data_IF_787387558184
#
_entry.id   IF_787387558184
#
_cell.length_a   1.000
_cell.length_b   1.000
_cell.length_c   1.000
_cell.angle_alpha   90.00
_cell.angle_beta   90.00
_cell.angle_gamma   90.00
#
_symmetry.space_group_name_H-M   'P 1'
#
loop_
_entity.id
_entity.type
_entity.pdbx_description
1 polymer ?
#
# COMPACT_ATOMS: atom_id res chain seq x y z
N UNK A 1 -2.75 1.93 16.63
CA UNK A 1 -2.27 2.97 15.69
C UNK A 1 -3.52 4.77 15.21
N UNK A 2 -4.24 4.12 14.58
CA UNK A 2 -5.64 4.83 13.79
C UNK A 2 -6.39 5.26 15.05
N UNK A 3 -6.37 4.77 16.07
CA UNK A 3 -6.99 5.53 17.53
C UNK A 3 -6.54 6.07 18.35
N UNK A 4 -4.74 5.50 18.31
CA UNK A 4 -3.74 6.98 19.14
C UNK A 4 -3.13 7.74 18.64
N UNK A 5 -3.11 8.05 17.04
CA UNK A 5 -2.82 9.15 16.72
C UNK A 5 -3.56 9.85 16.15
N UNK A 6 -5.03 10.12 16.20
CA UNK A 6 -6.40 10.26 15.58
C UNK A 6 -6.19 11.39 15.38
N UNK A 7 -5.75 12.54 15.94
CA UNK A 7 -5.14 13.92 15.73
C UNK A 7 -3.82 13.80 15.36
N UNK A 8 -3.04 13.52 14.13
CA UNK A 8 -1.94 13.33 13.53
C UNK A 8 -2.26 12.82 12.05
N UNK A 9 -2.58 14.41 11.19
CA UNK A 9 -3.23 13.67 9.85
C UNK A 9 -2.41 12.85 8.84
N UNK A 10 -1.60 12.91 8.93
CA UNK A 10 -0.59 12.01 8.24
C UNK A 10 -0.77 10.73 8.91
N UNK A 11 -0.57 10.47 9.65
CA UNK A 11 -0.88 9.23 10.55
C UNK A 11 -2.03 8.68 10.42
N UNK A 12 -3.52 9.09 10.65
CA UNK A 12 -4.88 9.19 10.69
C UNK A 12 -5.08 8.46 9.22
N UNK A 13 -4.35 9.01 8.09
CA UNK A 13 -4.84 9.13 6.58
C UNK A 13 -4.15 8.01 6.16
N UNK A 14 -2.80 7.30 6.69
CA UNK A 14 -2.14 6.71 5.82
C UNK A 14 -2.73 5.39 6.73
N UNK A 15 -3.05 5.40 7.91
CA UNK A 15 -3.66 3.94 8.57
C UNK A 15 -4.94 3.71 8.37
N UNK A 16 -5.74 4.78 8.28
CA UNK A 16 -6.85 4.69 7.61
C UNK A 16 -7.35 4.27 6.08
N UNK A 17 -6.50 4.69 5.31
CA UNK A 17 -6.15 3.89 4.02
C UNK A 17 -6.19 2.40 3.65
N UNK A 18 -5.20 2.15 4.68
CA UNK A 18 -4.18 0.81 4.89
C UNK A 18 -5.50 0.12 5.43
N UNK A 19 -6.32 0.43 6.25
CA UNK A 19 -6.77 0.11 6.67
C UNK A 19 -8.26 -0.73 5.60
N UNK A 20 -8.86 0.35 5.35
CA UNK A 20 -9.66 0.35 4.09
C UNK A 20 -9.52 -0.69 2.77
N UNK A 21 -7.87 -0.41 2.50
CA UNK A 21 -7.24 -1.39 1.48
C UNK A 21 -7.58 -2.83 1.70
N UNK A 22 -7.25 -2.72 2.99
CA UNK A 22 -7.23 -4.32 3.97
C UNK A 22 -8.62 -5.17 3.72
N UNK A 23 -9.83 -4.13 4.21
CA UNK A 23 -10.47 -4.54 4.31
C UNK A 23 -11.35 -4.85 2.84
N UNK A 24 -11.51 -3.96 2.09
CA UNK A 24 -11.91 -4.06 0.22
C UNK A 24 -10.84 -5.84 -0.16
N UNK A 25 -9.69 -6.39 0.10
CA UNK A 25 -9.00 -6.74 -0.03
C UNK A 25 -9.13 -8.35 0.22
N UNK A 26 -10.04 -8.34 1.78
CA UNK A 26 -10.19 -10.03 2.40
C UNK A 26 -11.86 -9.84 2.02
N UNK A 27 -12.46 -8.99 1.67
CA UNK A 27 -13.84 -9.26 2.03
C UNK A 27 -14.56 -9.21 0.75
N UNK A 28 -14.25 -8.19 -0.29
CA UNK A 28 -14.29 -7.77 -1.59
C UNK A 28 -13.55 -8.18 -2.62
N UNK A 29 -12.81 -8.28 -2.82
CA UNK A 29 -11.62 -9.17 -3.59
C UNK A 29 -11.45 -10.49 -3.47
N UNK A 30 -11.30 -10.74 -2.16
CA UNK A 30 -11.50 -12.30 -1.66
C UNK A 30 -10.04 -12.59 -2.14
N UNK A 31 -9.25 -11.76 -1.99
CA UNK A 31 -7.62 -12.40 -2.70
C UNK A 31 -6.59 -13.34 -2.08
N UNK A 32 -6.99 -14.82 -2.41
CA UNK A 32 -6.60 -15.97 -2.25
C UNK A 32 -4.85 -15.65 -2.10
N UNK A 33 -4.08 -14.18 -2.71
CA UNK A 33 -2.77 -14.04 -2.70
C UNK A 33 -2.02 -13.42 -1.21
N UNK A 34 -2.69 -12.98 -0.69
CA UNK A 34 -2.34 -12.06 0.29
C UNK A 34 -1.16 -12.97 1.09
N UNK A 35 -1.06 -13.96 1.76
CA UNK A 35 0.48 -14.38 2.15
C UNK A 35 1.45 -13.76 1.06
N UNK A 36 1.62 -14.50 -0.02
CA UNK A 36 2.47 -14.26 -1.21
C UNK A 36 2.79 -12.61 -1.39
N UNK A 37 1.77 -11.66 -0.93
CA UNK A 37 1.59 -10.23 -1.00
C UNK A 37 3.07 -9.90 -0.27
N UNK A 38 2.57 -10.39 0.98
CA UNK A 38 3.63 -10.29 2.00
C UNK A 38 4.62 -10.25 2.03
N UNK A 39 5.27 -11.44 1.37
CA UNK A 39 6.46 -11.97 1.26
C UNK A 39 7.18 -10.76 0.26
N UNK A 40 6.13 -10.79 -0.55
CA UNK A 40 6.86 -9.79 -1.61
C UNK A 40 7.30 -8.17 -1.36
N UNK A 41 6.25 -7.93 -0.28
CA UNK A 41 6.35 -6.57 0.43
C UNK A 41 7.95 -6.54 1.06
N UNK A 42 7.88 -7.42 2.10
CA UNK A 42 9.20 -7.55 2.56
C UNK A 42 10.36 -7.80 1.90
N UNK A 43 9.96 -8.10 0.41
CA UNK A 43 11.52 -8.25 -0.61
C UNK A 43 11.63 -6.31 -1.16
N UNK A 44 10.38 -5.81 -1.51
CA UNK A 44 10.03 -4.58 -1.48
C UNK A 44 10.87 -3.67 -1.01
N UNK A 45 10.99 -3.76 0.60
CA UNK A 45 11.56 -3.05 1.71
C UNK A 45 12.92 -3.02 1.37
N UNK A 46 13.87 -3.80 0.49
CA UNK A 46 15.27 -3.51 0.43
C UNK A 46 15.15 -2.29 -0.65
N UNK A 47 14.58 -1.87 -1.69
CA UNK A 47 14.47 -0.29 -2.25
C UNK A 47 13.82 0.57 -1.71
N UNK A 48 13.02 0.46 -0.76
CA UNK A 48 12.02 1.51 -0.02
C UNK A 48 13.83 1.92 0.78
N UNK A 49 13.94 1.18 1.55
CA UNK A 49 14.81 1.82 2.87
C UNK A 49 15.97 2.18 2.14
N UNK A 50 17.07 1.80 0.64
CA UNK A 50 18.18 2.99 0.11
C UNK A 50 17.05 3.74 -0.33
N UNK A 51 15.77 4.15 -0.97
CA UNK A 51 15.17 4.95 -1.58
C UNK A 51 14.95 6.68 -0.41
N UNK A 52 14.20 5.40 0.46
CA UNK A 52 13.78 6.53 1.26
C UNK A 52 14.43 7.15 2.26
N UNK A 53 15.20 5.99 2.98
CA UNK A 53 16.26 6.51 4.15
C UNK A 53 17.25 7.39 2.88
N UNK A 54 17.63 7.47 1.96
CA UNK A 54 18.49 8.35 1.38
C UNK A 54 17.64 9.86 1.04
N UNK A 55 16.06 9.93 0.29
CA UNK A 55 15.64 11.22 0.29
C UNK A 55 15.06 12.22 1.96
N UNK A 56 14.85 11.08 2.86
CA UNK A 56 14.60 11.66 4.24
C UNK A 56 15.81 12.32 5.13
N UNK A 57 17.01 11.63 4.41
CA UNK A 57 18.25 12.02 4.83
C UNK A 57 18.98 13.61 4.14
N UNK A 58 18.72 13.44 3.29
CA UNK A 58 18.48 14.26 2.24
C UNK A 58 17.96 15.50 2.19
N UNK A 59 16.99 16.26 3.62
CA UNK A 59 15.37 16.57 3.10
C UNK A 59 14.83 16.93 2.05
N UNK A 60 14.79 16.18 0.84
CA UNK A 60 13.96 16.43 -0.26
C UNK A 60 12.21 15.84 0.47
N UNK A 61 12.62 15.20 0.79
CA UNK A 61 11.24 14.56 1.38
C UNK A 61 11.38 14.67 2.62
N UNK A 62 10.25 15.72 3.50
CA UNK A 62 10.04 15.80 4.62
C UNK A 62 8.46 16.14 5.24
N UNK A 63 8.44 15.74 6.41
CA UNK A 63 7.21 15.64 7.43
C UNK A 63 7.75 16.40 8.81
N UNK A 64 6.15 17.11 8.95
CA UNK A 64 6.11 17.37 10.13
C UNK A 64 5.89 16.50 11.22
N UNK A 65 6.59 16.38 12.44
CA UNK A 65 6.60 15.33 13.79
C UNK A 65 5.60 15.82 14.28
N UNK A 66 4.67 17.26 14.14
CA UNK A 66 3.34 17.29 15.14
C UNK A 66 2.09 16.56 14.34
N UNK A 67 2.61 16.14 12.91
CA UNK A 67 1.33 15.70 12.28
C UNK A 67 1.45 14.08 11.87
N UNK A 68 2.71 13.66 12.48
CA UNK A 68 2.94 12.40 12.45
C UNK A 68 3.52 11.58 13.99
N UNK A 69 3.69 10.38 13.83
CA UNK A 69 3.41 10.07 15.45
C UNK A 69 5.26 10.29 15.87
N UNK A 70 5.92 11.04 15.12
CA UNK A 70 7.18 11.45 15.65
C UNK A 70 8.16 10.24 15.37
N UNK A 71 7.49 9.09 15.45
CA UNK A 71 8.65 8.04 15.76
C UNK A 71 8.91 7.39 14.11
N UNK A 72 10.49 7.29 13.77
CA UNK A 72 11.04 6.82 12.90
C UNK A 72 12.12 5.73 12.73
N UNK A 73 12.37 4.68 11.80
CA UNK A 73 12.85 4.16 11.86
C UNK A 73 14.41 4.78 10.86
N UNK A 74 15.45 4.78 11.57
CA UNK A 74 16.69 5.49 10.81
C UNK A 74 15.99 6.97 10.53
N UNK A 75 16.09 7.34 9.35
CA UNK A 75 15.35 8.52 9.33
C UNK A 75 14.04 8.91 8.53
N UNK A 76 13.30 7.55 8.18
CA UNK A 76 12.22 7.63 7.80
C UNK A 76 10.82 7.61 8.90
N UNK A 77 9.82 7.76 8.46
CA UNK A 77 8.74 8.00 9.24
C UNK A 77 8.43 6.53 9.57
N UNK A 78 8.01 6.25 10.50
CA UNK A 78 7.54 4.61 10.71
C UNK A 78 6.26 4.69 9.91
N UNK A 79 5.78 5.43 9.54
CA UNK A 79 4.38 5.09 9.40
C UNK A 79 4.36 4.80 7.28
N UNK A 80 5.69 5.49 7.06
CA UNK A 80 5.80 5.18 5.24
C UNK A 80 5.66 3.71 5.17
N UNK A 81 5.79 2.70 5.64
CA UNK A 81 5.95 1.67 5.81
C UNK A 81 4.66 0.77 5.26
N UNK A 82 3.82 1.40 6.33
CA UNK A 82 2.31 1.02 5.96
C UNK A 82 1.58 1.88 5.06
N UNK A 83 1.96 3.24 4.31
CA UNK A 83 1.90 3.99 3.46
C UNK A 83 2.38 2.89 2.04
N UNK A 84 3.88 2.44 2.15
CA UNK A 84 4.26 1.70 0.91
C UNK A 84 3.43 0.52 0.78
N UNK A 85 3.10 -0.46 1.99
CA UNK A 85 2.42 -1.50 1.98
C UNK A 85 0.83 -1.04 1.14
N UNK A 86 0.24 0.02 1.72
CA UNK A 86 -1.19 0.11 1.55
C UNK A 86 -1.45 0.51 -0.73
N UNK A 87 -0.17 1.32 -0.78
CA UNK A 87 -0.11 1.65 -2.31
C UNK A 87 0.29 0.38 -2.94
N UNK A 88 1.32 -0.08 -2.55
CA UNK A 88 1.75 -1.84 -3.18
C UNK A 88 0.37 -2.37 -3.33
N UNK A 89 -0.41 -3.06 -2.25
CA UNK A 89 -1.74 -3.87 -2.25
C UNK A 89 -2.87 -3.39 -3.36
N UNK A 90 -2.79 -1.94 -3.38
CA UNK A 90 -3.79 -1.47 -3.93
C UNK A 90 -3.31 -1.13 -5.49
N UNK A 91 -1.91 -1.11 -5.88
CA UNK A 91 -2.03 -1.38 -7.59
C UNK A 91 -1.95 -2.95 -7.94
N UNK A 92 -1.43 -3.96 -7.14
CA UNK A 92 -1.78 -4.79 -7.00
C UNK A 92 -3.40 -5.39 -7.55
N UNK A 93 -3.90 -5.05 -6.93
CA UNK A 93 -5.93 -4.97 -6.81
C UNK A 93 -6.33 -4.76 -7.94
N UNK A 94 -5.77 -3.36 -8.39
CA UNK A 94 -6.14 -2.85 -9.54
C UNK A 94 -5.44 -3.61 -10.77
N UNK A 95 -4.47 -3.76 -10.44
CA UNK A 95 -3.96 -4.58 -11.85
C UNK A 95 -4.48 -5.98 -11.67
N UNK A 96 -5.04 -6.71 -10.38
CA UNK A 96 -5.71 -8.41 -11.11
C UNK A 96 -7.07 -7.74 -11.47
N UNK A 97 -7.75 -7.14 -11.24
CA UNK A 97 -9.04 -7.24 -11.23
C UNK A 97 -8.95 -6.35 -12.97
N UNK A 98 -8.36 -5.43 -13.24
CA UNK A 98 -8.41 -5.02 -14.58
C UNK A 98 -7.60 -6.09 -16.03
N UNK A 99 -7.03 -6.85 -15.08
CA UNK A 99 -6.17 -8.17 -16.29
C UNK A 99 -7.30 -9.24 -15.77
N UNK A 100 -8.61 -9.23 -14.95
CA UNK A 100 -9.43 -10.36 -15.27
C UNK A 100 -11.15 -9.81 -16.07
N UNK A 101 -10.88 -8.65 -16.10
CA UNK A 101 -11.84 -8.41 -16.95
C UNK A 101 -11.35 -8.19 -18.31
N UNK A 102 -10.37 -7.67 -19.02
CA UNK A 102 -9.69 -8.15 -20.07
C UNK A 102 -9.52 -9.33 -20.66
N UNK A 103 -9.44 -10.34 -19.86
CA UNK A 103 -9.18 -11.95 -20.08
C UNK A 103 -10.66 -12.39 -20.07
N UNK A 104 -11.51 -11.61 -19.63
CA UNK A 104 -13.52 -11.84 -20.11
C UNK A 104 -13.57 -11.61 -20.90
N UNK A 105 -13.22 -10.51 -21.47
CA UNK A 105 -13.64 -9.75 -22.56
C UNK A 105 -12.89 -10.78 -24.29
N UNK A 106 -11.94 -11.25 -24.27
CA UNK A 106 -11.16 -11.68 -25.38
C UNK A 106 -11.65 -13.15 -24.79
N UNK A 107 -11.99 -13.59 -23.96
CA UNK A 107 -13.25 -15.24 -23.81
C UNK A 107 -14.53 -14.81 -25.10
N UNK A 108 -15.20 -14.06 -24.27
CA UNK A 108 -16.29 -13.96 -24.99
C UNK A 108 -16.13 -13.27 -26.12
N UNK A 109 -14.88 -12.69 -26.91
CA UNK A 109 -14.97 -12.71 -28.08
C UNK A 109 -14.52 -13.83 -29.22
N UNK A 110 -14.03 -14.84 -28.58
CA UNK A 110 -13.22 -15.79 -29.05
C UNK A 110 -14.64 -17.22 -29.12
N UNK A 111 -15.20 -17.22 -28.41
CA UNK A 111 -16.38 -18.01 -27.97
C UNK A 111 -17.56 -17.55 -28.96
N UNK A 112 -17.56 -16.65 -29.97
CA UNK A 112 -18.96 -16.47 -30.75
C UNK A 112 -20.33 -16.00 -29.83
N UNK A 113 -20.34 -15.50 -28.88
CA UNK A 113 -21.13 -15.42 -27.92
C UNK A 113 -21.51 -14.25 -27.58
N UNK A 114 -22.32 -13.53 -29.04
CA UNK A 114 -22.69 -12.38 -28.52
C UNK A 114 -23.97 -12.47 -27.68
#
# INVERSE_FOLDING_TARGET
MLVLYYDKVYSLITFGLLLVILLLAQFVFKLKFLSRFYLAYLVSLIPFYIVNGLLTSIPVVMYNNEENMAFRVGTIPFEDHFYSMAMLLLNIMFFEYFRKRAKEVYVSAASGKN
#
